data_IF_850165307045
#
_entry.id   IF_850165307045
#
_cell.length_a   1.000
_cell.length_b   1.000
_cell.length_c   1.000
_cell.angle_alpha   90.00
_cell.angle_beta   90.00
_cell.angle_gamma   90.00
#
_symmetry.space_group_name_H-M   'P 1'
#
loop_
_entity.id
_entity.type
_entity.pdbx_description
1 polymer ?
#
# COMPACT_ATOMS: atom_id res chain seq x y z
N UNK A 1 -8.28 18.90 1.30
CA UNK A 1 -7.82 17.48 0.86
C UNK A 1 -6.75 17.46 2.78
N UNK A 2 -7.50 16.48 3.42
CA UNK A 2 -6.65 16.81 4.58
C UNK A 2 -5.43 16.06 4.49
N UNK A 3 -4.19 16.23 5.04
CA UNK A 3 -3.20 15.45 5.07
C UNK A 3 -3.49 14.04 5.89
N UNK A 4 -3.05 12.81 5.53
CA UNK A 4 -3.04 11.81 6.35
C UNK A 4 -2.19 11.71 7.23
N UNK A 5 -0.76 12.83 7.04
CA UNK A 5 0.52 12.90 7.62
C UNK A 5 0.33 12.86 9.63
N UNK A 6 1.03 12.57 10.13
CA UNK A 6 1.02 12.41 11.70
C UNK A 6 -0.05 12.78 12.42
N UNK A 7 -0.67 11.80 11.40
CA UNK A 7 -2.09 10.63 12.53
C UNK A 7 -1.20 9.48 13.05
N UNK A 8 -2.07 8.74 13.85
CA UNK A 8 -1.39 8.03 14.94
C UNK A 8 -1.38 6.25 14.09
N UNK A 9 -2.20 6.42 13.03
CA UNK A 9 -1.75 5.46 11.38
C UNK A 9 -0.54 5.58 11.42
N UNK A 10 -0.48 6.78 10.41
CA UNK A 10 0.79 7.43 9.74
C UNK A 10 2.45 6.90 10.62
N UNK A 11 2.43 7.81 11.59
CA UNK A 11 3.33 7.64 12.83
C UNK A 11 3.49 5.96 13.07
N UNK A 12 2.04 5.02 13.49
CA UNK A 12 3.02 3.71 13.96
C UNK A 12 3.62 3.12 12.47
N UNK A 13 3.14 3.74 11.26
CA UNK A 13 3.25 2.65 9.70
C UNK A 13 5.06 2.80 9.79
N UNK A 14 5.35 4.25 10.03
CA UNK A 14 6.67 4.87 10.06
C UNK A 14 7.52 3.78 10.55
N UNK A 15 7.07 3.95 12.23
CA UNK A 15 7.82 2.98 13.32
C UNK A 15 8.07 1.41 12.55
N UNK A 16 6.82 0.93 12.27
CA UNK A 16 6.37 -0.74 12.09
C UNK A 16 7.44 -0.91 10.92
N UNK A 17 7.38 -0.67 9.71
CA UNK A 17 7.96 -0.35 8.90
C UNK A 17 9.85 -0.68 8.53
N UNK A 18 10.36 -0.11 9.96
CA UNK A 18 11.87 -0.09 10.38
C UNK A 18 12.16 -1.13 11.06
N UNK A 19 10.90 -1.73 11.62
CA UNK A 19 11.56 -2.57 12.43
C UNK A 19 11.43 -4.55 11.95
N UNK A 20 11.25 -4.57 10.47
CA UNK A 20 10.75 -5.82 9.57
C UNK A 20 12.28 -5.98 9.71
N UNK A 21 13.02 -7.23 10.11
CA UNK A 21 13.82 -7.87 9.92
C UNK A 21 13.30 -8.59 8.74
N UNK A 22 14.20 -8.94 7.47
CA UNK A 22 13.88 -9.40 6.49
C UNK A 22 14.55 -11.12 6.84
N UNK A 23 15.58 -10.96 7.37
CA UNK A 23 16.68 -12.51 7.45
C UNK A 23 15.35 -13.20 8.65
N UNK A 24 14.19 -12.80 9.40
CA UNK A 24 13.94 -13.42 10.11
C UNK A 24 11.94 -13.80 9.00
N UNK A 25 11.43 -12.61 8.97
CA UNK A 25 10.46 -12.45 8.15
C UNK A 25 10.92 -12.32 6.69
N UNK A 26 10.80 -13.02 5.52
CA UNK A 26 11.78 -12.73 4.38
C UNK A 26 10.65 -12.28 3.40
N UNK A 27 9.23 -12.15 3.73
CA UNK A 27 8.14 -12.21 2.88
C UNK A 27 7.38 -10.67 3.93
N UNK A 28 6.88 -9.47 3.44
CA UNK A 28 6.55 -8.16 3.82
C UNK A 28 5.19 -8.26 3.18
N UNK A 29 3.96 -8.68 3.57
CA UNK A 29 2.79 -8.68 3.20
C UNK A 29 2.34 -7.33 3.63
N UNK A 30 0.98 -6.16 2.88
CA UNK A 30 0.39 -5.32 2.97
C UNK A 30 -1.03 -5.62 2.71
N UNK A 31 -1.68 -5.28 3.38
CA UNK A 31 -3.55 -5.21 3.54
C UNK A 31 -4.21 -3.89 3.66
N UNK A 32 -5.12 -3.89 2.51
CA UNK A 32 -5.50 -2.49 2.35
C UNK A 32 -7.12 -3.11 2.05
N UNK A 33 -8.45 -2.13 2.53
CA UNK A 33 -9.56 -2.61 1.42
C UNK A 33 -9.64 -1.66 0.21
N UNK A 34 -9.39 -0.78 0.26
CA UNK A 34 -9.27 -0.02 -1.42
C UNK A 34 -8.38 0.21 -1.96
N UNK A 35 -8.34 -0.77 -2.99
CA UNK A 35 -6.89 -0.91 -4.20
C UNK A 35 -6.54 0.64 -4.30
N UNK A 36 -5.33 0.20 -4.68
CA UNK A 36 -4.51 2.13 -5.01
C UNK A 36 -4.41 1.94 -6.36
N UNK A 37 -4.00 0.28 -7.12
CA UNK A 37 -4.39 0.16 -7.93
C UNK A 37 -5.50 -0.58 -8.65
N UNK A 38 -6.56 0.36 -9.70
CA UNK A 38 -7.64 -0.12 -10.02
C UNK A 38 -7.96 -0.19 -11.34
N UNK A 39 -8.25 -0.86 -12.46
CA UNK A 39 -8.58 -0.64 -13.60
C UNK A 39 -10.22 -0.37 -13.90
N UNK A 40 -10.64 -1.07 -13.03
CA UNK A 40 -12.10 -0.87 -13.31
C UNK A 40 -12.83 0.43 -13.13
N UNK A 41 -14.07 0.46 -13.30
CA UNK A 41 -14.64 1.98 -13.51
C UNK A 41 -15.26 1.98 -12.20
N UNK A 42 -16.04 0.74 -11.24
CA UNK A 42 -16.07 1.13 -9.98
C UNK A 42 -14.96 1.27 -8.95
N UNK A 43 -15.33 1.92 -8.21
CA UNK A 43 -14.38 2.29 -7.07
C UNK A 43 -12.66 2.93 -7.89
N UNK A 44 -12.96 3.71 -9.03
CA UNK A 44 -11.86 3.97 -9.60
C UNK A 44 -11.20 5.38 -9.09
N UNK A 45 -9.86 5.50 -8.75
CA UNK A 45 -9.10 6.10 -7.92
C UNK A 45 -9.59 6.48 -6.27
N UNK A 46 -10.53 5.47 -5.63
CA UNK A 46 -10.89 6.00 -4.51
C UNK A 46 -9.72 5.71 -3.32
N UNK A 47 -8.62 4.78 -3.57
CA UNK A 47 -7.18 4.26 -3.15
C UNK A 47 -6.03 5.00 -3.47
N UNK A 48 -6.39 6.52 -3.79
CA UNK A 48 -5.59 7.81 -4.35
C UNK A 48 -5.36 8.15 -3.35
N UNK A 49 -5.59 8.80 -2.13
CA UNK A 49 -5.28 9.68 -0.66
C UNK A 49 -4.37 8.68 0.07
N UNK A 50 -4.57 7.27 -0.16
CA UNK A 50 -3.72 6.24 0.99
C UNK A 50 -2.66 6.36 -0.31
N UNK A 51 -2.44 5.62 -1.22
CA UNK A 51 -1.47 5.52 -1.98
C UNK A 51 -0.45 6.56 -2.02
N UNK A 52 -0.72 7.90 -2.27
CA UNK A 52 -0.23 9.12 -2.46
C UNK A 52 0.80 9.05 -0.86
N UNK A 53 0.06 8.58 0.28
CA UNK A 53 0.08 8.43 1.56
C UNK A 53 1.43 7.74 1.68
N UNK A 54 1.51 6.85 1.75
CA UNK A 54 2.35 5.68 1.85
C UNK A 54 2.96 4.84 0.63
N UNK A 55 2.70 5.01 -0.56
CA UNK A 55 3.45 4.09 -1.51
C UNK A 55 4.85 4.51 -1.67
N UNK A 56 5.18 5.29 -1.77
CA UNK A 56 7.09 5.72 -1.67
C UNK A 56 7.51 4.81 -0.45
N UNK A 57 6.84 4.31 0.69
CA UNK A 57 7.30 4.05 1.82
C UNK A 57 7.24 2.36 1.70
N UNK A 58 6.54 1.81 0.74
CA UNK A 58 6.03 0.45 0.51
C UNK A 58 7.19 0.01 -1.01
N UNK A 59 7.64 0.71 -1.61
CA UNK A 59 8.63 0.67 -2.21
C UNK A 59 9.87 0.98 -1.68
N UNK A 60 9.90 1.79 -0.88
CA UNK A 60 11.44 2.05 -0.22
C UNK A 60 11.69 0.82 0.50
N UNK A 61 10.53 0.21 1.27
CA UNK A 61 10.95 -0.90 2.42
C UNK A 61 10.83 -2.51 1.29
N UNK A 62 10.93 -2.63 0.14
CA UNK A 62 10.61 -3.65 -1.09
C UNK A 62 9.25 -4.47 -0.31
N UNK A 63 7.90 -4.14 -0.27
CA UNK A 63 6.49 -4.68 0.29
C UNK A 63 6.54 -5.81 -1.35
N UNK A 64 6.77 -7.07 -0.91
CA UNK A 64 6.36 -8.04 -1.99
C UNK A 64 4.77 -8.14 -2.44
N UNK A 65 4.43 -8.16 -1.64
CA UNK A 65 2.67 -7.78 -2.26
C UNK A 65 1.53 -6.81 -1.69
N UNK A 66 0.73 -6.18 -1.89
CA UNK A 66 -0.38 -5.66 -1.11
C UNK A 66 -1.04 -6.07 -1.64
N UNK A 67 -2.52 -6.81 -1.14
CA UNK A 67 -4.05 -7.70 -1.37
C UNK A 67 -4.85 -6.25 -0.95
N UNK A 68 -5.92 -6.71 -2.10
CA UNK A 68 -7.09 -5.62 -1.17
C UNK A 68 -8.23 -6.13 -2.03
N UNK A 69 -9.41 -5.58 -1.29
CA UNK A 69 -10.72 -5.96 -2.02
C UNK A 69 -11.21 -5.60 -2.83
N UNK A 70 -12.77 -4.58 -2.13
CA UNK A 70 -13.59 -3.42 -2.50
C UNK A 70 -14.28 -3.32 -3.88
N UNK A 71 -13.66 -3.51 -4.74
CA UNK A 71 -13.77 -4.30 -5.93
C UNK A 71 -14.11 -5.12 -6.20
N UNK A 72 -15.50 -5.57 -6.67
CA UNK A 72 -15.77 -6.87 -6.99
C UNK A 72 -15.23 -7.60 -8.18
N UNK A 73 -14.09 -7.69 -8.12
CA UNK A 73 -13.57 -8.30 -9.33
C UNK A 73 -12.06 -9.02 -8.51
N UNK A 74 -11.28 -9.40 -9.89
CA UNK A 74 -10.25 -10.15 -9.62
C UNK A 74 -9.43 -8.99 -10.28
N UNK A 75 -7.90 -8.42 -10.24
CA UNK A 75 -7.16 -8.13 -10.96
C UNK A 75 -5.62 -8.31 -10.01
N UNK A 76 -4.66 -8.17 -11.05
CA UNK A 76 -3.33 -8.32 -10.79
C UNK A 76 -2.22 -7.39 -11.33
N UNK A 77 -1.55 -6.18 -10.85
CA UNK A 77 -1.00 -5.48 -11.55
C UNK A 77 0.24 -5.87 -11.99
N UNK A 78 0.94 -5.34 -12.55
CA UNK A 78 2.76 -5.50 -12.98
C UNK A 78 3.43 -4.89 -11.69
N UNK A 79 4.79 -4.99 -10.83
CA UNK A 79 5.33 -4.48 -10.24
C UNK A 79 5.34 -3.08 -11.36
N UNK A 80 5.66 -2.14 -10.35
CA UNK A 80 5.33 -0.84 -10.62
C UNK A 80 6.67 0.43 -10.13
N UNK A 81 7.28 -0.72 -9.32
CA UNK A 81 8.83 -0.16 -8.41
C UNK A 81 10.11 0.18 -9.39
N UNK A 82 9.68 -0.33 -10.47
CA UNK A 82 11.32 -0.13 -12.01
C UNK A 82 10.68 1.01 -12.85
N UNK A 83 9.59 2.11 -13.03
CA UNK A 83 8.87 3.18 -13.29
C UNK A 83 8.95 4.29 -12.84
#
# INVERSE_FOLDING_TARGET
MYSRKYTPQYEWLEVELKKVDRSKAPWLIVLVHSPWYNSNTYHYMEGETTRVAFESWFVKYKVDVLFAGHVHAYERSHDKSTT
#
